data_IF_791953663115
#
_entry.id   IF_791953663115
#
_cell.length_a   1.000
_cell.length_b   1.000
_cell.length_c   1.000
_cell.angle_alpha   90.00
_cell.angle_beta   90.00
_cell.angle_gamma   90.00
#
_symmetry.space_group_name_H-M   'P 1'
#
loop_
_entity.id
_entity.type
_entity.pdbx_description
1 polymer ?
#
# COMPACT_ATOMS: atom_id res chain seq x y z
N UNK A 1 -1.53 -13.32 -14.58
CA UNK A 1 -0.44 -13.15 -14.70
C UNK A 1 -0.11 -12.96 -13.38
N UNK A 2 1.64 -13.24 -12.87
CA UNK A 2 1.84 -13.90 -11.66
C UNK A 2 2.70 -13.13 -10.66
N UNK A 3 2.09 -13.63 -9.48
CA UNK A 3 2.23 -12.49 -8.31
C UNK A 3 4.16 -12.58 -8.09
N UNK A 4 4.74 -11.37 -7.91
CA UNK A 4 6.64 -11.57 -7.73
C UNK A 4 6.85 -11.09 -6.15
N UNK A 5 7.25 -11.68 -5.53
CA UNK A 5 7.85 -11.40 -4.29
C UNK A 5 9.04 -10.35 -4.30
N UNK A 6 8.77 -9.50 -3.23
CA UNK A 6 10.14 -8.83 -2.39
C UNK A 6 10.43 -8.95 -1.57
N UNK A 7 11.46 -9.86 -0.90
CA UNK A 7 11.92 -10.43 -0.62
C UNK A 7 13.71 -9.67 -0.28
N UNK A 8 14.75 -9.30 -1.31
CA UNK A 8 15.34 -8.60 -1.03
C UNK A 8 15.65 -7.25 -1.44
N UNK A 9 16.80 -6.68 -1.56
CA UNK A 9 17.26 -5.33 -1.68
C UNK A 9 17.40 -5.14 -3.57
N UNK A 10 17.40 -6.31 -4.34
CA UNK A 10 17.68 -6.78 -5.60
C UNK A 10 16.58 -6.97 -6.07
N UNK A 11 15.34 -7.15 -4.97
CA UNK A 11 13.95 -7.70 -5.91
C UNK A 11 13.40 -5.62 -5.72
N UNK A 12 13.76 -5.03 -5.24
CA UNK A 12 13.72 -4.04 -4.83
C UNK A 12 13.94 -3.02 -6.19
N UNK A 13 15.37 -2.77 -6.25
CA UNK A 13 15.78 -2.48 -7.72
C UNK A 13 15.42 -2.55 -8.71
N UNK A 14 14.88 -3.92 -9.07
CA UNK A 14 14.34 -5.36 -10.12
C UNK A 14 12.93 -4.12 -10.38
N UNK A 15 12.14 -3.97 -8.94
CA UNK A 15 10.93 -3.67 -9.12
C UNK A 15 10.88 -1.97 -9.50
N UNK A 16 11.88 -1.38 -9.02
CA UNK A 16 11.66 0.23 -9.45
C UNK A 16 12.31 0.44 -10.78
N UNK A 17 13.76 -0.32 -11.06
CA UNK A 17 13.85 -0.40 -12.57
C UNK A 17 12.71 -0.90 -13.79
N UNK A 18 12.51 -1.89 -13.51
CA UNK A 18 11.02 -2.44 -14.46
C UNK A 18 9.98 -1.35 -14.26
N UNK A 19 9.48 -0.89 -13.66
CA UNK A 19 8.00 0.24 -13.25
C UNK A 19 8.45 1.59 -13.27
N UNK A 20 9.88 1.85 -13.46
CA UNK A 20 10.14 3.43 -13.80
C UNK A 20 10.00 4.24 -12.52
N UNK A 21 10.43 3.38 -11.58
CA UNK A 21 10.07 3.74 -9.80
C UNK A 21 8.74 4.86 -9.71
N UNK A 22 7.62 3.80 -10.47
CA UNK A 22 6.48 4.55 -10.32
C UNK A 22 5.92 5.75 -10.81
N UNK A 23 7.24 6.35 -11.71
CA UNK A 23 6.84 7.72 -11.94
C UNK A 23 5.79 7.97 -13.15
N UNK A 24 5.29 9.26 -13.01
CA UNK A 24 3.84 9.37 -13.81
C UNK A 24 2.77 8.06 -13.96
N UNK A 25 2.62 7.79 -12.87
CA UNK A 25 1.57 6.99 -12.41
C UNK A 25 0.51 7.54 -11.47
N UNK A 26 -0.79 6.92 -11.26
CA UNK A 26 -1.71 7.52 -10.45
C UNK A 26 -2.22 6.12 -9.44
N UNK A 27 -2.34 6.42 -8.42
CA UNK A 27 -3.54 5.32 -7.33
C UNK A 27 -4.91 5.33 -7.84
N UNK A 28 -5.20 4.09 -8.12
CA UNK A 28 -6.99 4.06 -8.20
C UNK A 28 -7.60 3.79 -7.44
N UNK A 29 -6.54 2.53 -6.67
CA UNK A 29 -7.74 2.09 -5.53
C UNK A 29 -6.71 1.39 -4.58
N UNK A 30 -7.22 1.38 -3.38
CA UNK A 30 -7.16 1.11 -2.32
C UNK A 30 -7.98 0.07 -1.52
N UNK A 31 -7.71 -1.33 -1.54
CA UNK A 31 -8.48 -2.16 -0.25
C UNK A 31 -7.73 -2.83 0.91
N UNK A 32 -8.29 -2.26 1.81
CA UNK A 32 -7.72 -2.28 2.86
C UNK A 32 -8.71 -3.53 4.09
N UNK A 33 -8.12 -4.64 4.30
CA UNK A 33 -8.49 -5.84 5.01
C UNK A 33 -7.96 -6.01 6.48
N UNK A 34 -8.56 -5.47 7.67
CA UNK A 34 -8.10 -5.30 8.97
C UNK A 34 -7.81 -6.96 9.84
N UNK A 35 -8.30 -7.75 8.92
CA UNK A 35 -8.21 -9.34 9.34
C UNK A 35 -9.32 -9.34 10.65
N UNK A 36 -10.06 -8.36 11.61
CA UNK A 36 -10.57 -8.55 12.31
C UNK A 36 -11.96 -8.50 11.99
N UNK A 37 -12.78 -9.63 12.93
CA UNK A 37 -13.92 -9.57 12.79
C UNK A 37 -14.85 -10.12 14.06
N UNK A 38 -16.06 -9.97 14.46
CA UNK A 38 -16.53 -10.64 15.35
C UNK A 38 -17.49 -12.34 14.82
N UNK A 39 -17.30 -13.00 15.86
CA UNK A 39 -18.15 -14.22 15.84
C UNK A 39 -19.30 -14.66 16.22
N UNK A 40 -20.48 -15.53 15.75
CA UNK A 40 -21.71 -15.74 16.16
C UNK A 40 -21.71 -15.69 17.37
N UNK A 41 -20.58 -15.77 18.56
CA UNK A 41 -20.76 -15.78 20.13
C UNK A 41 -20.01 -14.47 20.57
N UNK A 42 -20.63 -13.42 20.25
CA UNK A 42 -19.91 -12.08 20.61
C UNK A 42 -18.90 -11.94 20.99
N UNK A 43 -17.97 -12.91 20.57
CA UNK A 43 -16.74 -12.83 20.60
C UNK A 43 -16.03 -12.04 19.51
N UNK A 44 -15.07 -11.14 19.63
CA UNK A 44 -13.63 -10.45 18.73
C UNK A 44 -12.59 -11.34 18.55
N UNK A 45 -12.84 -11.53 17.69
CA UNK A 45 -10.93 -11.97 16.78
C UNK A 45 -10.20 -10.70 16.55
N UNK A 46 -9.41 -10.45 16.72
CA UNK A 46 -7.98 -9.23 17.09
C UNK A 46 -7.03 -10.33 16.61
N UNK A 47 -6.91 -10.46 15.39
CA UNK A 47 -6.08 -11.56 14.51
C UNK A 47 -5.21 -10.58 13.86
N UNK A 48 -4.26 -10.12 14.13
CA UNK A 48 -3.42 -8.98 13.01
C UNK A 48 -2.59 -9.96 11.82
N UNK A 49 -2.57 -10.95 11.63
CA UNK A 49 -1.35 -11.78 10.88
C UNK A 49 -2.07 -12.18 9.85
N UNK A 50 -3.59 -11.70 9.39
CA UNK A 50 -4.36 -12.04 8.19
C UNK A 50 -4.66 -10.39 7.66
N UNK A 51 -4.26 -9.32 8.18
CA UNK A 51 -4.54 -8.32 7.98
C UNK A 51 -3.32 -7.86 5.60
N UNK A 52 -4.37 -7.40 5.19
CA UNK A 52 -3.69 -6.87 3.82
C UNK A 52 -4.26 -5.91 3.44
N UNK A 53 -3.47 -4.92 2.65
CA UNK A 53 -3.69 -4.02 1.75
C UNK A 53 -3.45 -3.92 0.21
N UNK A 54 -3.91 -4.65 -0.59
CA UNK A 54 -3.94 -4.06 -2.32
C UNK A 54 -4.62 -2.90 -2.51
N UNK A 55 -2.89 -2.54 -3.22
CA UNK A 55 -3.09 -0.96 -3.94
C UNK A 55 -2.52 -1.47 -5.55
N UNK A 56 -3.90 -0.76 -6.23
CA UNK A 56 -3.52 -0.38 -7.33
C UNK A 56 -3.19 0.82 -8.14
N UNK A 57 -2.11 0.82 -8.85
CA UNK A 57 -1.50 1.80 -9.52
C UNK A 57 -1.82 1.62 -11.09
N UNK A 58 -1.85 2.79 -12.21
CA UNK A 58 -2.08 3.08 -13.42
C UNK A 58 -1.10 3.58 -13.76
N UNK A 59 -0.60 3.62 -15.29
CA UNK A 59 0.39 4.00 -15.70
C UNK A 59 0.18 4.13 -17.26
N UNK A 60 0.27 4.31 -17.74
CA UNK A 60 0.09 4.80 -19.30
C UNK A 60 1.12 4.69 -19.96
N UNK A 61 2.33 4.07 -19.34
CA UNK A 61 3.51 3.48 -20.29
C UNK A 61 3.54 1.61 -19.90
N UNK A 62 3.13 1.92 -18.10
CA UNK A 62 3.71 0.52 -18.15
C UNK A 62 2.29 -0.44 -17.55
N UNK A 63 1.24 0.26 -18.19
CA UNK A 63 -0.23 -0.63 -17.72
C UNK A 63 -0.38 -0.68 -16.00
N UNK A 64 -1.31 -1.30 -15.27
CA UNK A 64 -2.03 -1.76 -14.71
C UNK A 64 -1.24 -2.47 -13.45
N UNK A 65 -1.02 -1.98 -12.15
CA UNK A 65 0.41 -2.75 -11.44
C UNK A 65 -0.61 -2.84 -9.88
N UNK A 66 -0.60 -4.03 -9.54
CA UNK A 66 -1.23 -4.69 -8.01
C UNK A 66 -0.17 -4.84 -6.83
N UNK A 67 0.00 -4.03 -5.73
CA UNK A 67 0.90 -4.30 -4.72
C UNK A 67 0.03 -4.46 -3.39
N UNK A 68 0.63 -5.72 -3.38
CA UNK A 68 -0.27 -6.33 -2.30
C UNK A 68 0.09 -6.38 -0.87
N UNK A 69 0.15 -5.70 -0.14
CA UNK A 69 1.35 -5.56 1.28
C UNK A 69 0.35 -6.87 2.88
N UNK A 70 1.02 -7.28 3.29
CA UNK A 70 0.51 -8.13 4.26
C UNK A 70 1.39 -7.93 5.74
N UNK A 71 0.85 -8.32 7.00
CA UNK A 71 1.27 -7.66 7.88
C UNK A 71 1.37 -5.97 7.63
N UNK A 72 0.09 -5.45 7.47
CA UNK A 72 0.34 -4.27 7.51
C UNK A 72 0.04 -3.38 8.52
N UNK A 73 0.97 -2.59 9.10
CA UNK A 73 1.35 -1.79 10.30
C UNK A 73 0.40 -0.76 10.34
N UNK A 74 1.13 0.45 9.00
CA UNK A 74 1.27 1.80 9.09
C UNK A 74 0.37 1.75 7.69
N UNK A 75 -0.45 2.47 7.40
CA UNK A 75 -1.15 3.45 6.23
C UNK A 75 -1.34 4.37 6.35
N UNK A 76 -1.21 5.67 5.09
CA UNK A 76 -2.65 6.62 5.21
C UNK A 76 -2.19 6.49 3.34
N UNK A 77 -3.26 6.68 2.92
CA UNK A 77 -3.24 7.13 0.99
C UNK A 77 -4.28 8.50 1.51
N UNK A 78 -3.73 9.27 0.68
CA UNK A 78 -4.07 10.62 0.51
C UNK A 78 -5.20 10.54 -0.92
N UNK A 79 -6.00 10.91 -0.62
CA UNK A 79 -7.16 10.55 -1.81
C UNK A 79 -7.39 12.50 -2.25
N UNK A 80 -7.53 12.84 -3.41
CA UNK A 80 -7.98 13.94 -4.30
C UNK A 80 -8.60 14.97 -3.55
N UNK A 81 -7.71 16.02 -3.42
CA UNK A 81 -8.45 17.15 -2.92
C UNK A 81 -7.93 18.63 -3.56
N UNK A 82 -8.48 19.65 -4.22
CA UNK A 82 -8.38 20.23 -4.63
C UNK A 82 -6.45 20.93 -4.64
N UNK A 83 -5.51 20.38 -3.38
CA UNK A 83 -4.69 20.82 -3.34
C UNK A 83 -3.28 19.11 -3.50
N UNK A 84 -4.44 18.59 -3.50
CA UNK A 84 -3.34 16.85 -4.08
C UNK A 84 -4.14 16.04 -4.97
N UNK A 85 -3.09 15.59 -5.69
CA UNK A 85 -4.12 14.27 -6.53
C UNK A 85 -3.54 13.17 -5.79
N UNK A 86 -3.79 11.94 -6.49
CA UNK A 86 -3.36 10.92 -6.17
C UNK A 86 -2.46 10.16 -7.13
N UNK A 87 -1.91 11.26 -7.78
CA UNK A 87 -0.77 11.07 -8.73
C UNK A 87 1.17 10.89 -8.04
N UNK A 88 1.62 9.77 -8.37
CA UNK A 88 2.61 9.59 -7.89
C UNK A 88 3.74 10.06 -8.60
N UNK A 89 4.03 10.78 -8.51
CA UNK A 89 5.04 11.81 -8.34
C UNK A 89 6.72 11.32 -8.50
N UNK A 90 6.94 10.99 -7.47
CA UNK A 90 8.16 10.24 -6.43
C UNK A 90 7.69 9.08 -6.34
N UNK A 91 8.47 7.94 -6.26
CA UNK A 91 7.93 6.71 -5.03
C UNK A 91 9.76 6.07 -4.65
N UNK A 92 9.39 5.52 -3.31
CA UNK A 92 10.62 5.26 -2.61
C UNK A 92 9.96 3.78 -2.06
N UNK A 93 10.60 2.64 -2.10
CA UNK A 93 10.44 1.29 -1.96
C UNK A 93 11.76 0.77 -1.07
N UNK A 94 11.66 0.78 -0.05
CA UNK A 94 12.90 0.31 0.82
C UNK A 94 12.55 -0.86 2.07
N UNK A 95 13.66 -1.31 2.58
CA UNK A 95 13.38 -2.71 4.12
C UNK A 95 13.99 -1.34 5.26
N UNK A 96 13.09 -1.19 5.76
CA UNK A 96 13.35 -0.60 7.17
C UNK A 96 13.74 -1.44 8.56
N UNK A 97 14.59 -1.19 9.80
CA UNK A 97 14.01 -1.81 10.59
C UNK A 97 14.34 -1.15 12.07
N UNK A 98 14.31 0.31 11.98
CA UNK A 98 14.27 1.15 13.03
C UNK A 98 12.69 1.79 13.23
N UNK A 99 11.97 1.36 12.53
CA UNK A 99 10.36 1.81 12.81
C UNK A 99 9.61 1.14 14.06
N UNK A 100 9.68 0.28 14.92
CA UNK A 100 9.35 -0.43 15.99
C UNK A 100 9.42 0.05 17.28
N UNK A 101 10.70 0.99 17.42
CA UNK A 101 10.87 0.99 18.58
C UNK A 101 12.43 0.82 19.07
N UNK A 102 12.79 0.51 20.10
CA UNK A 102 14.26 -0.05 20.64
C UNK A 102 14.47 -1.43 21.10
N UNK A 103 12.98 -1.75 21.01
CA UNK A 103 12.87 -3.22 21.20
C UNK A 103 13.14 -4.78 20.30
N UNK A 104 12.46 -3.92 19.27
CA UNK A 104 12.17 -4.86 17.95
C UNK A 104 12.92 -4.33 16.71
N UNK A 105 13.56 -4.93 16.30
CA UNK A 105 13.79 -4.85 14.96
C UNK A 105 13.34 -5.78 13.60
N UNK A 106 11.98 -5.53 13.92
CA UNK A 106 11.45 -6.12 12.68
C UNK A 106 12.03 -6.12 11.11
N UNK A 107 11.70 -6.27 10.39
CA UNK A 107 12.18 -5.91 8.99
C UNK A 107 11.15 -6.03 8.28
N UNK A 108 10.76 -4.44 8.18
CA UNK A 108 9.67 -3.90 7.47
C UNK A 108 9.67 -3.77 5.96
N UNK A 109 8.94 -3.49 5.04
CA UNK A 109 8.82 -3.00 3.91
C UNK A 109 8.19 -1.45 3.77
N UNK A 110 8.41 -0.54 3.34
CA UNK A 110 8.16 0.48 3.66
C UNK A 110 7.96 1.06 1.95
N UNK A 111 6.56 1.33 1.43
CA UNK A 111 6.28 2.15 -0.03
C UNK A 111 5.56 3.42 0.56
N UNK A 112 6.31 4.37 -0.14
CA UNK A 112 5.52 5.95 -0.20
C UNK A 112 5.06 6.61 -1.98
N UNK A 113 4.64 7.68 -1.78
CA UNK A 113 4.98 8.29 -2.85
C UNK A 113 5.70 9.56 -3.16
N UNK A 114 6.52 9.66 -2.39
CA UNK A 114 7.31 11.13 -1.84
C UNK A 114 8.91 10.35 -1.43
N UNK A 115 9.81 11.47 -1.76
CA UNK A 115 11.45 11.40 -1.94
C UNK A 115 11.78 11.05 -0.53
N UNK A 116 11.05 11.32 0.50
CA UNK A 116 12.06 11.39 2.12
C UNK A 116 11.45 10.33 3.25
N UNK A 117 11.70 9.66 3.47
CA UNK A 117 11.33 8.84 4.90
C UNK A 117 11.75 9.51 6.08
N UNK A 118 12.32 10.12 6.21
CA UNK A 118 13.47 10.59 7.58
C UNK A 118 12.45 11.67 8.42
N UNK A 119 10.96 11.86 8.11
CA UNK A 119 10.02 12.51 8.16
C UNK A 119 9.00 11.44 9.48
N UNK A 120 9.24 9.86 8.55
CA UNK A 120 8.27 9.10 9.40
C UNK A 120 7.92 9.38 11.24
N UNK A 121 9.12 10.19 11.88
CA UNK A 121 8.94 9.64 13.12
C UNK A 121 8.11 10.88 14.08
N UNK A 122 7.69 12.15 13.13
CA UNK A 122 6.81 13.34 13.48
C UNK A 122 5.40 13.30 12.12
N UNK A 123 5.19 11.96 12.24
CA UNK A 123 3.66 11.91 11.82
C UNK A 123 2.34 12.39 12.73
N UNK A 124 1.85 13.39 12.10
CA UNK A 124 1.06 14.51 12.10
C UNK A 124 0.20 15.10 10.78
N UNK A 125 -0.89 14.60 10.90
CA UNK A 125 -2.00 15.04 9.78
C UNK A 125 -1.92 16.67 9.36
N UNK A 126 -1.78 17.22 9.23
CA UNK A 126 -2.29 18.51 8.77
C UNK A 126 -3.36 18.67 7.60
N UNK A 127 -4.70 18.69 7.96
CA UNK A 127 -5.67 19.34 6.75
C UNK A 127 -5.49 20.33 5.72
N UNK A 128 -4.42 21.21 6.19
CA UNK A 128 -4.29 22.59 5.30
C UNK A 128 -3.55 21.79 4.30
N UNK A 129 -2.70 21.08 4.31
CA UNK A 129 -1.76 20.43 3.37
C UNK A 129 -1.84 19.24 2.80
N UNK A 130 -1.47 19.09 1.47
CA UNK A 130 -1.42 17.92 1.12
C UNK A 130 -0.64 16.79 1.80
N UNK A 131 -0.88 15.54 2.55
CA UNK A 131 -0.62 14.38 3.09
C UNK A 131 0.11 13.72 2.20
N UNK A 132 1.11 13.10 2.70
CA UNK A 132 2.34 12.05 1.86
C UNK A 132 1.64 10.25 1.56
N UNK A 133 1.02 9.21 0.53
CA UNK A 133 0.86 8.35 0.77
C UNK A 133 1.80 7.59 1.26
N UNK A 134 1.40 6.58 2.19
CA UNK A 134 2.74 5.43 2.24
C UNK A 134 2.07 3.95 3.12
N UNK A 135 2.41 3.03 2.67
CA UNK A 135 2.12 1.67 3.32
C UNK A 135 3.46 0.92 4.23
N UNK A 136 3.26 0.34 5.13
CA UNK A 136 4.49 -0.23 6.08
C UNK A 136 3.60 -1.46 6.65
N UNK A 137 4.35 -2.49 6.24
CA UNK A 137 4.14 -3.86 6.24
C UNK A 137 5.52 -4.78 5.88
N UNK A 138 4.70 -5.79 6.61
CA UNK A 138 5.96 -7.21 6.99
C UNK A 138 6.81 -7.82 5.30
N UNK A 139 5.62 -7.60 4.59
CA UNK A 139 6.33 -8.18 2.93
C UNK A 139 5.18 -7.30 2.01
N UNK A 140 5.56 -7.88 0.81
CA UNK A 140 5.19 -7.15 -0.16
C UNK A 140 5.18 -8.04 -1.58
N UNK A 141 4.38 -8.13 -2.15
CA UNK A 141 3.86 -8.86 -3.52
C UNK A 141 3.01 -8.44 -4.45
N UNK A 142 3.75 -8.20 -5.88
CA UNK A 142 3.28 -7.29 -6.71
C UNK A 142 2.91 -8.10 -8.12
N UNK A 143 2.47 -7.99 -9.25
CA UNK A 143 1.76 -7.97 -10.63
C UNK A 143 1.70 -7.12 -11.09
N UNK A 144 1.30 -7.67 -12.68
CA UNK A 144 0.85 -6.37 -13.63
C UNK A 144 -0.82 -7.00 -13.40
N UNK A 145 -1.64 -6.22 -13.90
CA UNK A 145 -3.14 -6.92 -13.92
C UNK A 145 -3.69 -6.52 -15.31
N UNK A 146 -4.59 -6.93 -15.40
CA UNK A 146 -5.11 -6.82 -17.11
C UNK A 146 -6.69 -5.42 -16.92
N UNK A 147 -6.57 -4.80 -17.41
CA UNK A 147 -6.92 -3.10 -17.52
C UNK A 147 -9.07 -3.61 -17.45
N UNK A 148 -9.15 -5.41 -16.71
CA UNK A 148 -10.50 -5.47 -16.31
C UNK A 148 -11.00 -6.11 -15.16
N UNK A 149 -10.54 -5.03 -14.32
CA UNK A 149 -10.80 -5.39 -13.01
C UNK A 149 -11.64 -3.46 -12.19
N UNK A 150 -11.88 -2.51 -13.56
CA UNK A 150 -12.62 -0.89 -12.91
C UNK A 150 -13.81 -1.71 -13.09
N UNK A 151 -14.51 -1.77 -11.65
CA UNK A 151 -16.13 -1.22 -11.18
C UNK A 151 -16.63 -2.53 -10.92
N UNK A 152 -16.02 -3.52 -10.17
CA UNK A 152 -16.42 -4.91 -9.77
C UNK A 152 -16.54 -4.49 -8.34
N UNK A 153 -15.62 -3.34 -7.76
CA UNK A 153 -15.35 -3.25 -6.35
C UNK A 153 -16.34 -2.52 -5.56
N UNK A 154 -17.77 -2.38 -6.11
CA UNK A 154 -18.58 -1.12 -5.76
C UNK A 154 -19.95 -1.93 -5.84
N UNK A 155 -20.51 -3.31 -6.90
CA UNK A 155 -21.60 -3.07 -7.37
C UNK A 155 -22.08 -4.24 -6.90
N UNK A 156 -21.69 -5.92 -6.58
CA UNK A 156 -21.57 -7.22 -6.25
C UNK A 156 -21.50 -7.66 -4.80
N UNK A 157 -20.04 -7.30 -4.33
CA UNK A 157 -19.98 -7.97 -2.48
C UNK A 157 -20.15 -6.64 -1.77
N UNK A 158 -20.76 -5.41 -2.12
CA UNK A 158 -21.52 -4.96 -0.90
C UNK A 158 -22.95 -5.11 -0.40
N UNK A 159 -23.47 -5.85 -1.17
CA UNK A 159 -24.80 -6.53 -0.76
C UNK A 159 -24.47 -7.68 -0.22
N UNK A 160 -23.23 -8.35 0.13
CA UNK A 160 -23.09 -9.29 0.86
C UNK A 160 -22.88 -9.41 2.28
N UNK A 161 -22.49 -8.13 2.82
CA UNK A 161 -22.38 -7.11 3.67
C UNK A 161 -23.95 -6.52 4.44
N UNK A 162 -24.57 -6.44 3.35
CA UNK A 162 -25.89 -5.43 4.32
C UNK A 162 -26.66 -6.30 4.60
#
# INVERSE_FOLDING_TARGET
MSWREINTQSDIDDFMEKNGSLHDSVIVSVNYVSGCHNTDGDMMIVSAPDNALLLTVDSGWLGRIEMLFSGVVYHAVQGYCERSSSEIHECVLEFRTDLMGKTRDDRLIVWTDFRQLNDLENFGIDLKKANDSFVIARSLRWRYAEESDEMDCIDEDYNRFL
#
